data_IF_419816319384
#
_entry.id   IF_419816319384
#
_cell.length_a   1.000
_cell.length_b   1.000
_cell.length_c   1.000
_cell.angle_alpha   90.00
_cell.angle_beta   90.00
_cell.angle_gamma   90.00
#
_symmetry.space_group_name_H-M   'P 1'
#
loop_
_entity.id
_entity.type
_entity.pdbx_description
1 polymer ?
#
# COMPACT_ATOMS: atom_id res chain seq x y z
N UNK A 1 -28.39 25.45 9.11
CA UNK A 1 -27.24 25.18 9.75
C UNK A 1 -26.69 23.82 10.02
N UNK A 2 -26.78 23.23 9.05
CA UNK A 2 -26.25 22.39 9.57
C UNK A 2 -25.30 21.57 9.81
N UNK A 3 -25.62 20.98 10.67
CA UNK A 3 -24.57 20.17 11.75
C UNK A 3 -23.32 19.42 10.98
N UNK A 4 -22.02 20.02 11.18
CA UNK A 4 -20.86 19.40 10.15
C UNK A 4 -20.94 18.27 11.56
N UNK A 5 -20.78 17.27 10.93
CA UNK A 5 -21.09 15.47 11.41
C UNK A 5 -19.94 15.25 12.04
N UNK A 6 -19.17 15.55 12.87
CA UNK A 6 -17.92 15.28 13.41
C UNK A 6 -17.93 13.66 13.39
N UNK A 7 -16.63 13.21 12.96
CA UNK A 7 -15.84 12.26 12.95
C UNK A 7 -16.01 11.75 14.05
N UNK A 8 -16.56 10.77 14.46
CA UNK A 8 -16.49 9.43 15.84
C UNK A 8 -16.33 8.08 15.30
N UNK A 9 -15.66 7.42 16.05
CA UNK A 9 -15.78 6.12 16.63
C UNK A 9 -16.23 5.65 17.55
N UNK A 10 -17.26 4.80 17.77
CA UNK A 10 -17.46 4.34 18.53
C UNK A 10 -16.99 2.44 18.96
N UNK A 11 -16.69 1.94 20.12
CA UNK A 11 -16.02 0.39 20.60
C UNK A 11 -17.66 0.03 21.47
N UNK A 12 -18.14 -0.94 20.83
CA UNK A 12 -18.95 -1.80 21.57
C UNK A 12 -18.27 -3.23 21.95
N UNK A 13 -18.96 -3.90 23.02
CA UNK A 13 -19.53 -5.34 22.79
C UNK A 13 -19.98 -5.96 21.95
N UNK A 14 -19.41 -7.16 21.52
CA UNK A 14 -20.27 -7.75 19.65
C UNK A 14 -21.46 -8.31 20.96
N UNK A 15 -22.69 -8.16 20.03
CA UNK A 15 -24.05 -8.37 20.48
C UNK A 15 -23.88 -10.21 20.75
N UNK A 16 -22.67 -10.73 20.55
CA UNK A 16 -22.42 -12.22 20.43
C UNK A 16 -21.22 -13.03 21.06
N UNK A 17 -20.59 -11.64 21.97
CA UNK A 17 -19.80 -11.70 22.71
C UNK A 17 -20.57 -11.50 24.39
N UNK A 18 -20.80 -12.10 25.34
CA UNK A 18 -21.28 -12.43 26.28
C UNK A 18 -20.28 -12.07 27.67
N UNK A 19 -20.60 -10.92 28.25
CA UNK A 19 -19.93 -11.02 29.93
C UNK A 19 -20.82 -11.93 30.64
N UNK A 20 -19.28 -12.65 31.80
CA UNK A 20 -19.89 -13.23 32.78
C UNK A 20 -18.69 -13.46 33.79
N UNK A 21 -19.23 -13.63 35.11
CA UNK A 21 -18.34 -14.11 36.11
C UNK A 21 -18.81 -15.31 36.71
N UNK A 22 -17.66 -16.26 36.88
CA UNK A 22 -17.72 -17.62 37.15
C UNK A 22 -16.39 -17.26 38.46
N UNK A 23 -16.99 -17.96 39.63
CA UNK A 23 -16.26 -17.68 40.61
C UNK A 23 -15.10 -16.62 40.94
N UNK A 24 -15.85 -15.42 40.51
CA UNK A 24 -15.27 -13.98 40.55
C UNK A 24 -14.27 -14.08 39.84
N UNK A 25 -14.04 -14.38 38.66
CA UNK A 25 -13.14 -14.54 37.58
C UNK A 25 -14.32 -13.43 37.00
N UNK A 26 -13.64 -12.70 36.25
CA UNK A 26 -14.82 -11.88 34.60
C UNK A 26 -14.23 -12.81 33.35
N UNK A 27 -14.51 -13.52 32.23
CA UNK A 27 -14.79 -14.00 31.36
C UNK A 27 -15.92 -13.23 30.18
N UNK A 28 -14.89 -13.21 29.28
CA UNK A 28 -15.74 -12.98 28.01
C UNK A 28 -16.08 -14.41 27.20
N UNK A 29 -17.30 -14.90 26.70
CA UNK A 29 -18.04 -15.94 25.89
C UNK A 29 -17.92 -15.68 24.87
N UNK A 30 -17.66 -15.82 23.63
CA UNK A 30 -18.10 -15.37 22.07
C UNK A 30 -18.80 -16.63 21.85
N UNK A 31 -19.64 -16.30 20.78
CA UNK A 31 -20.63 -17.49 20.27
C UNK A 31 -20.21 -17.39 19.12
N UNK A 32 -19.74 -16.44 18.26
CA UNK A 32 -19.14 -16.60 16.92
C UNK A 32 -18.19 -17.72 17.12
N UNK A 33 -17.01 -17.80 17.77
CA UNK A 33 -15.75 -18.52 18.32
C UNK A 33 -16.08 -19.56 19.13
N UNK A 34 -17.01 -19.99 19.61
CA UNK A 34 -17.04 -20.69 20.78
C UNK A 34 -15.95 -20.38 21.57
N UNK A 35 -15.54 -19.86 22.16
CA UNK A 35 -14.65 -19.76 22.71
C UNK A 35 -14.63 -18.72 23.94
N UNK A 36 -14.21 -18.98 25.40
CA UNK A 36 -14.09 -18.05 26.36
C UNK A 36 -12.76 -17.22 26.81
N UNK A 37 -13.07 -15.93 26.89
CA UNK A 37 -11.33 -15.20 27.51
C UNK A 37 -11.77 -15.50 28.61
N UNK A 38 -10.33 -15.36 29.51
CA UNK A 38 -10.41 -14.98 30.80
C UNK A 38 -10.19 -13.43 30.95
N UNK A 39 -10.33 -12.58 31.56
CA UNK A 39 -10.26 -11.38 31.69
C UNK A 39 -9.39 -10.74 32.86
N UNK A 40 -8.14 -10.27 32.87
CA UNK A 40 -7.77 -9.58 34.57
C UNK A 40 -8.16 -8.41 34.58
N UNK A 41 -8.69 -7.76 36.25
CA UNK A 41 -9.05 -6.47 36.63
C UNK A 41 -8.99 -5.68 35.30
N UNK A 42 -8.06 -5.13 34.53
CA UNK A 42 -8.24 -4.13 33.92
C UNK A 42 -8.80 -4.38 32.34
N UNK A 43 -8.75 -5.22 32.06
CA UNK A 43 -9.55 -5.74 31.04
C UNK A 43 -11.12 -6.06 31.16
N UNK A 44 -11.46 -6.42 31.86
CA UNK A 44 -12.58 -6.49 32.80
C UNK A 44 -13.16 -4.87 33.07
N UNK A 45 -12.15 -3.84 33.81
CA UNK A 45 -12.91 -2.47 33.52
C UNK A 45 -13.04 -1.72 32.31
N UNK A 46 -12.11 -2.26 32.03
CA UNK A 46 -12.35 -1.43 30.03
C UNK A 46 -13.92 -2.09 29.27
N UNK A 47 -13.65 -3.31 29.76
CA UNK A 47 -15.41 -4.27 28.58
C UNK A 47 -16.19 -3.49 29.39
N UNK A 48 -16.07 -3.31 30.58
CA UNK A 48 -17.47 -2.93 30.97
C UNK A 48 -17.83 -1.48 30.81
N UNK A 49 -17.30 -0.58 30.76
CA UNK A 49 -16.82 0.96 30.55
C UNK A 49 -17.58 0.92 28.54
N UNK A 50 -16.78 0.19 28.06
CA UNK A 50 -17.31 -0.06 26.49
C UNK A 50 -18.56 -0.19 26.38
N UNK A 51 -19.09 -1.41 27.18
CA UNK A 51 -20.73 -2.21 27.33
C UNK A 51 -21.50 -0.94 27.64
N UNK A 52 -21.07 0.06 28.74
CA UNK A 52 -21.96 1.38 28.89
C UNK A 52 -21.56 2.47 28.24
N UNK A 53 -21.02 2.04 27.09
CA UNK A 53 -21.01 3.55 25.62
C UNK A 53 -20.34 4.65 26.09
N UNK A 54 -19.26 3.84 27.36
CA UNK A 54 -18.01 4.98 27.93
C UNK A 54 -16.84 5.58 27.03
N UNK A 55 -16.46 6.55 26.47
CA UNK A 55 -15.65 7.25 25.35
C UNK A 55 -14.21 6.45 26.27
N UNK A 56 -13.13 6.88 25.21
CA UNK A 56 -11.82 6.37 25.66
C UNK A 56 -11.25 7.76 27.20
N UNK A 57 -11.92 8.19 26.60
CA UNK A 57 -11.39 9.48 28.02
C UNK A 57 -11.66 9.17 29.28
N UNK A 58 -13.18 8.62 28.99
CA UNK A 58 -13.63 7.94 30.28
C UNK A 58 -12.99 7.05 31.02
N UNK A 59 -12.70 6.07 30.00
CA UNK A 59 -12.05 4.56 30.29
C UNK A 59 -10.30 4.93 31.47
N UNK A 60 -9.53 6.06 30.44
CA UNK A 60 -8.24 6.49 31.02
C UNK A 60 -8.62 7.04 32.40
N UNK A 61 -9.77 8.33 32.73
CA UNK A 61 -9.86 8.63 34.13
C UNK A 61 -10.27 7.98 34.94
N UNK A 62 -10.89 6.86 34.57
CA UNK A 62 -11.38 5.68 35.54
C UNK A 62 -9.92 4.85 35.77
N UNK A 63 -9.29 4.67 34.71
CA UNK A 63 -7.86 3.72 35.26
C UNK A 63 -6.99 4.70 36.14
N UNK A 64 -7.04 5.78 35.59
CA UNK A 64 -6.22 7.06 36.59
C UNK A 64 -6.54 6.87 38.22
N UNK A 65 -8.33 6.79 38.24
CA UNK A 65 -8.37 6.75 39.42
C UNK A 65 -7.98 5.41 40.12
N UNK A 66 -7.29 4.38 39.55
CA UNK A 66 -7.16 2.98 39.81
C UNK A 66 -5.36 3.04 40.51
N UNK A 67 -4.66 3.98 39.81
CA UNK A 67 -3.60 4.12 40.52
C UNK A 67 -2.67 3.95 39.20
N UNK A 68 -3.06 3.75 37.73
CA UNK A 68 -2.75 3.83 36.44
C UNK A 68 -2.46 4.92 35.77
N UNK A 69 -1.39 5.22 35.34
CA UNK A 69 -0.60 6.63 34.95
C UNK A 69 -1.64 6.27 33.58
N UNK A 70 -1.33 7.37 32.60
CA UNK A 70 -2.26 7.84 31.21
C UNK A 70 -2.12 7.00 30.32
N UNK A 71 -0.29 6.98 30.48
CA UNK A 71 0.59 6.57 29.19
C UNK A 71 0.05 4.84 29.25
N UNK A 72 0.30 4.01 30.23
CA UNK A 72 0.37 2.71 30.89
C UNK A 72 -1.78 2.09 30.62
N UNK A 73 -2.50 3.29 30.91
CA UNK A 73 -4.09 3.30 30.67
C UNK A 73 -4.17 3.58 29.37
N UNK A 74 -3.51 3.93 28.31
CA UNK A 74 -3.55 4.55 26.71
C UNK A 74 -2.98 2.28 26.34
N UNK A 75 -1.91 2.26 26.28
CA UNK A 75 -1.03 1.37 26.03
C UNK A 75 -1.84 -0.05 26.25
N UNK A 76 -2.41 -0.21 27.67
CA UNK A 76 -3.48 -1.23 28.10
C UNK A 76 -4.35 -1.19 27.23
N UNK A 77 -5.28 0.02 27.02
CA UNK A 77 -6.51 0.10 26.61
C UNK A 77 -6.26 -0.38 24.86
N UNK A 78 -5.59 0.50 24.10
CA UNK A 78 -5.11 -0.28 22.66
C UNK A 78 -4.68 -1.90 22.57
N UNK A 79 -4.06 -2.48 23.45
CA UNK A 79 -3.44 -3.48 23.00
C UNK A 79 -5.06 -5.09 23.41
N UNK A 80 -5.88 -4.53 24.51
CA UNK A 80 -6.81 -5.10 24.58
C UNK A 80 -7.88 -5.11 23.40
N UNK A 81 -8.21 -3.72 23.13
CA UNK A 81 -9.23 -3.01 22.11
C UNK A 81 -8.61 -3.85 20.17
N UNK A 82 -7.51 -3.41 20.35
CA UNK A 82 -6.68 -4.42 19.19
C UNK A 82 -7.35 -6.05 19.37
N UNK A 83 -7.03 -6.89 20.41
CA UNK A 83 -7.34 -8.01 20.71
C UNK A 83 -8.72 -8.66 20.41
N UNK A 84 -9.57 -7.51 20.66
CA UNK A 84 -10.79 -7.60 20.71
C UNK A 84 -11.53 -7.50 19.77
N UNK A 85 -10.57 -6.94 18.93
CA UNK A 85 -11.27 -6.52 17.46
C UNK A 85 -11.09 -7.82 16.57
N UNK A 86 -9.75 -8.04 16.71
CA UNK A 86 -9.34 -9.27 15.71
C UNK A 86 -10.17 -10.56 16.04
N UNK A 87 -10.71 -10.42 16.86
CA UNK A 87 -11.46 -11.69 17.19
C UNK A 87 -12.90 -11.78 17.37
N UNK A 88 -13.15 -10.24 17.12
CA UNK A 88 -14.64 -10.11 16.62
C UNK A 88 -15.69 -9.78 17.69
N UNK A 89 -14.98 -9.55 18.82
CA UNK A 89 -15.44 -9.34 20.33
C UNK A 89 -16.16 -8.25 20.26
N UNK A 90 -15.80 -7.11 19.22
CA UNK A 90 -16.19 -5.72 19.74
C UNK A 90 -16.71 -5.42 18.24
N UNK A 91 -17.64 -4.63 18.41
CA UNK A 91 -18.30 -3.87 17.12
C UNK A 91 -17.66 -2.47 16.98
N UNK A 92 -17.24 -1.94 15.87
CA UNK A 92 -16.67 -0.84 15.49
C UNK A 92 -17.43 0.06 14.59
N UNK A 93 -18.18 1.09 15.07
CA UNK A 93 -19.13 1.57 14.32
C UNK A 93 -18.48 3.20 13.97
N UNK A 94 -18.61 3.54 13.23
CA UNK A 94 -17.77 4.85 12.90
C UNK A 94 -18.81 5.94 11.69
N UNK A 95 -18.60 6.90 12.09
CA UNK A 95 -19.30 8.09 10.88
C UNK A 95 -18.55 8.79 11.07
N UNK A 96 -18.21 8.79 9.28
CA UNK A 96 -17.21 9.82 8.31
C UNK A 96 -17.84 11.50 8.43
N UNK A 97 -17.18 12.37 8.07
CA UNK A 97 -17.50 13.75 7.73
C UNK A 97 -17.44 13.14 6.58
N UNK A 98 -18.22 14.33 5.79
CA UNK A 98 -19.04 14.05 4.08
C UNK A 98 -17.63 15.73 3.70
N UNK A 99 -16.88 15.72 4.14
CA UNK A 99 -16.06 17.21 3.73
C UNK A 99 -14.67 16.67 3.67
N UNK A 100 -13.97 15.99 4.08
CA UNK A 100 -12.75 15.23 4.14
C UNK A 100 -12.53 13.73 3.68
N UNK A 101 -12.61 14.31 1.87
CA UNK A 101 -12.51 12.82 0.76
C UNK A 101 -11.68 13.45 -0.07
N UNK A 102 -11.16 12.27 -0.81
CA UNK A 102 -10.97 12.76 -2.52
C UNK A 102 -10.66 11.61 -3.41
N UNK A 103 -10.76 11.59 -5.20
CA UNK A 103 -11.19 9.99 -5.54
C UNK A 103 -9.61 10.16 -6.25
N UNK A 104 -9.38 9.36 -6.64
CA UNK A 104 -7.95 8.98 -7.45
C UNK A 104 -8.31 7.53 -8.00
N UNK A 105 -7.71 7.52 -9.82
CA UNK A 105 -7.55 6.59 -10.57
C UNK A 105 -6.32 6.00 -10.34
N UNK A 106 -6.35 4.28 -10.34
CA UNK A 106 -4.80 3.60 -11.28
C UNK A 106 -5.39 3.08 -11.73
N UNK A 107 -4.66 3.64 -13.43
CA UNK A 107 -5.46 2.53 -14.79
C UNK A 107 -6.70 2.98 -14.74
N UNK A 108 -7.74 2.42 -15.07
CA UNK A 108 -8.80 2.14 -15.02
C UNK A 108 -9.88 2.19 -13.40
N UNK A 109 -9.29 1.72 -12.40
CA UNK A 109 -9.83 1.75 -11.14
C UNK A 109 -9.83 2.69 -10.67
N UNK A 110 -11.45 3.25 -10.47
CA UNK A 110 -11.60 4.71 -9.01
C UNK A 110 -11.37 4.18 -7.87
N UNK A 111 -10.25 4.72 -7.20
CA UNK A 111 -10.28 5.15 -5.13
C UNK A 111 -10.92 5.78 -4.89
N UNK A 112 -12.05 5.52 -3.91
CA UNK A 112 -12.85 6.32 -3.44
C UNK A 112 -12.31 6.66 -1.49
N UNK A 113 -11.47 7.50 -1.50
CA UNK A 113 -10.65 8.07 0.08
C UNK A 113 -11.58 8.83 0.86
N UNK A 114 -11.97 8.22 2.05
CA UNK A 114 -12.51 9.28 3.30
C UNK A 114 -11.94 9.19 4.29
N UNK A 115 -11.46 10.63 5.08
CA UNK A 115 -10.90 10.47 6.10
C UNK A 115 -11.43 11.44 7.48
N UNK A 116 -11.03 10.69 8.49
CA UNK A 116 -11.79 11.74 9.73
C UNK A 116 -11.28 13.36 9.77
N UNK A 117 -10.43 13.61 9.25
CA UNK A 117 -9.88 14.96 9.10
C UNK A 117 -8.68 15.27 7.90
N UNK A 118 -8.39 16.49 7.63
CA UNK A 118 -7.59 17.01 6.03
C UNK A 118 -6.27 16.58 6.65
N UNK A 119 -5.35 16.04 8.08
CA UNK A 119 -4.17 15.86 8.46
C UNK A 119 -3.83 14.55 7.86
N UNK A 120 -4.86 13.63 7.92
CA UNK A 120 -5.48 12.21 7.58
C UNK A 120 -5.35 12.21 6.10
N UNK A 121 -6.25 12.84 5.55
CA UNK A 121 -6.70 13.46 4.12
C UNK A 121 -4.99 13.68 3.20
N UNK A 122 -4.47 14.14 3.87
CA UNK A 122 -3.13 14.55 3.22
C UNK A 122 -2.34 13.88 3.13
N UNK A 123 -1.93 12.78 3.93
CA UNK A 123 -1.72 11.56 3.89
C UNK A 123 -2.06 10.58 3.06
N UNK A 124 -2.78 10.04 3.24
CA UNK A 124 -3.28 9.00 2.01
C UNK A 124 -3.41 9.53 1.12
N UNK A 125 -3.22 11.04 0.72
CA UNK A 125 -3.02 11.58 -0.47
C UNK A 125 -1.31 11.25 -1.20
N UNK A 126 -0.56 10.86 -0.67
CA UNK A 126 0.72 11.07 -0.27
C UNK A 126 1.53 10.07 -2.00
N UNK A 127 0.71 8.49 -1.81
CA UNK A 127 0.77 7.46 -2.75
C UNK A 127 0.28 7.95 -3.95
N UNK A 128 -0.11 8.62 -4.09
CA UNK A 128 -1.09 9.33 -5.68
C UNK A 128 -0.54 10.13 -6.27
N UNK A 129 -0.47 9.75 -7.86
CA UNK A 129 -0.27 11.21 -8.89
C UNK A 129 -1.64 11.98 -9.09
N UNK A 130 -2.24 11.44 -8.96
CA UNK A 130 -3.84 12.29 -9.84
C UNK A 130 -4.99 12.29 -8.66
N UNK A 131 -5.77 13.22 -8.50
CA UNK A 131 -6.84 13.51 -7.57
C UNK A 131 -7.78 14.42 -8.01
N UNK A 132 -9.15 13.86 -7.84
CA UNK A 132 -10.70 15.17 -7.93
C UNK A 132 -10.64 14.88 -6.72
N UNK A 133 -11.40 15.76 -6.33
CA UNK A 133 -12.31 15.92 -4.94
C UNK A 133 -13.49 16.05 -5.50
N UNK A 134 -14.01 15.43 -6.42
CA UNK A 134 -15.20 14.73 -6.53
C UNK A 134 -15.77 13.45 -5.75
N UNK A 135 -16.57 13.96 -4.60
CA UNK A 135 -16.54 12.57 -3.54
C UNK A 135 -17.85 12.28 -4.20
N UNK A 136 -18.00 10.94 -4.62
CA UNK A 136 -19.50 10.78 -4.75
C UNK A 136 -19.89 9.57 -6.34
N UNK A 137 -19.46 8.49 -5.93
CA UNK A 137 -19.57 7.31 -6.71
C UNK A 137 -19.41 5.69 -5.87
N UNK A 138 -20.06 5.42 -6.64
CA UNK A 138 -19.66 3.53 -5.89
C UNK A 138 -18.24 3.11 -6.82
N UNK A 139 -17.45 4.06 -6.08
CA UNK A 139 -16.19 3.36 -6.57
C UNK A 139 -15.59 2.32 -6.49
N UNK A 140 -14.41 1.65 -7.39
CA UNK A 140 -14.22 0.09 -7.28
C UNK A 140 -13.56 -0.30 -6.08
N UNK A 141 -12.70 0.90 -5.49
CA UNK A 141 -12.11 0.02 -4.09
C UNK A 141 -12.79 1.71 -3.40
N UNK A 142 -13.37 1.74 -2.02
CA UNK A 142 -13.62 2.56 -0.84
C UNK A 142 -12.80 2.48 -0.33
N UNK A 143 -12.24 3.29 0.65
CA UNK A 143 -11.66 3.62 1.82
C UNK A 143 -11.52 4.23 2.63
N UNK A 144 -11.89 3.89 4.13
CA UNK A 144 -11.76 4.94 5.01
C UNK A 144 -10.92 4.79 6.11
N UNK A 145 -10.44 5.79 6.69
CA UNK A 145 -9.62 6.06 7.89
C UNK A 145 -10.14 6.94 9.17
N UNK A 146 -10.00 6.98 10.27
CA UNK A 146 -10.54 7.55 11.45
C UNK A 146 -8.70 7.46 12.58
N UNK A 147 -8.84 8.32 13.00
CA UNK A 147 -8.33 8.24 14.57
C UNK A 147 -8.69 7.43 15.57
N UNK A 148 -8.64 6.83 15.89
CA UNK A 148 -8.82 6.10 17.65
C UNK A 148 -7.71 6.52 18.73
N UNK A 149 -7.21 7.50 19.53
CA UNK A 149 -6.22 7.85 20.15
C UNK A 149 -4.94 8.14 19.39
N UNK A 150 -3.64 7.42 19.03
CA UNK A 150 -2.35 7.82 18.16
C UNK A 150 -2.88 6.81 16.97
N UNK A 151 -3.43 5.66 16.62
CA UNK A 151 -3.79 4.80 15.78
C UNK A 151 -4.52 5.18 15.05
N UNK A 152 -4.87 4.70 13.29
CA UNK A 152 -5.18 5.03 12.98
C UNK A 152 -5.92 3.60 12.26
N UNK A 153 -7.19 3.87 12.24
CA UNK A 153 -8.14 2.97 11.93
C UNK A 153 -8.34 2.90 10.17
N UNK A 154 -8.64 1.99 9.61
CA UNK A 154 -8.55 1.53 7.93
C UNK A 154 -9.75 0.56 7.94
N UNK A 155 -11.03 1.01 6.47
CA UNK A 155 -11.85 0.21 6.40
C UNK A 155 -11.79 0.47 5.17
N UNK A 156 -11.80 -0.76 4.07
CA UNK A 156 -12.04 -0.90 2.87
C UNK A 156 -12.84 -2.11 2.47
N UNK A 157 -13.75 -1.91 1.90
CA UNK A 157 -14.39 -2.71 1.35
C UNK A 157 -15.31 -4.01 1.65
N UNK A 158 -14.91 -5.22 2.33
CA UNK A 158 -15.08 -5.97 3.08
C UNK A 158 -15.43 -5.99 4.50
N UNK A 159 -15.54 -4.64 4.77
CA UNK A 159 -15.72 -4.51 6.51
C UNK A 159 -14.43 -4.72 7.23
N UNK A 160 -13.63 -5.68 6.74
CA UNK A 160 -11.86 -5.52 7.46
C UNK A 160 -11.50 -4.03 8.11
N UNK A 161 -11.34 -4.39 9.29
CA UNK A 161 -10.51 -3.09 9.97
C UNK A 161 -9.03 -3.51 10.41
N UNK A 162 -8.29 -2.82 9.42
CA UNK A 162 -6.50 -2.96 9.65
C UNK A 162 -6.55 -1.17 10.45
N UNK A 163 -5.23 -1.85 10.77
CA UNK A 163 -4.90 -0.42 12.13
C UNK A 163 -3.14 -0.01 11.83
N UNK A 164 -2.64 0.66 11.96
CA UNK A 164 -1.35 1.78 11.36
C UNK A 164 -0.72 2.67 12.15
N UNK A 165 -0.28 2.90 12.86
CA UNK A 165 0.46 4.65 12.77
C UNK A 165 0.48 5.07 11.96
N UNK A 166 0.57 6.39 12.03
CA UNK A 166 0.03 7.58 11.35
C UNK A 166 1.09 8.08 10.33
N UNK A 167 2.28 7.79 10.27
CA UNK A 167 3.52 7.63 9.48
C UNK A 167 3.59 6.53 8.62
N UNK A 168 2.56 5.27 9.26
CA UNK A 168 2.95 4.10 8.28
C UNK A 168 1.36 4.40 7.39
N UNK A 169 0.51 5.35 7.49
CA UNK A 169 -0.69 5.06 6.53
C UNK A 169 -0.76 5.03 5.40
N UNK A 170 0.23 6.08 4.55
CA UNK A 170 0.03 6.03 3.35
C UNK A 170 0.71 4.53 2.50
N UNK A 171 1.82 4.39 2.79
CA UNK A 171 2.08 2.95 2.80
C UNK A 171 1.42 1.59 2.92
N UNK A 172 0.62 1.42 4.00
CA UNK A 172 -0.60 1.00 4.26
C UNK A 172 -1.46 0.94 3.68
N UNK A 173 -1.83 1.84 2.82
CA UNK A 173 -3.44 1.72 1.60
C UNK A 173 -2.63 1.33 0.53
N UNK A 174 -1.14 2.00 0.11
CA UNK A 174 -0.84 1.78 -0.67
C UNK A 174 -0.92 -0.10 -1.44
N UNK A 175 -0.30 -0.81 -0.12
CA UNK A 175 -0.49 -1.87 -0.20
C UNK A 175 -1.94 -2.53 -0.30
N UNK A 176 -2.59 -1.87 0.82
CA UNK A 176 -3.75 -2.48 0.88
C UNK A 176 -4.72 -2.56 -1.03
N UNK A 177 -4.80 -1.17 -1.46
CA UNK A 177 -5.09 -1.37 -2.79
C UNK A 177 -4.46 -1.91 -3.67
N UNK A 178 -3.00 -2.45 -4.03
CA UNK A 178 -2.13 -3.20 -4.52
C UNK A 178 -2.92 -4.89 -4.40
N UNK A 179 -3.20 -4.78 -3.55
CA UNK A 179 -3.18 -6.28 -3.21
C UNK A 179 -4.84 -6.64 -3.47
N UNK A 180 -5.54 -5.58 -3.83
CA UNK A 180 -6.78 -5.33 -4.17
C UNK A 180 -6.57 -5.63 -5.58
N UNK A 181 -6.09 -4.56 -6.40
CA UNK A 181 -5.88 -5.15 -7.58
C UNK A 181 -5.24 -6.18 -7.98
N UNK A 182 -4.32 -6.73 -7.29
CA UNK A 182 -3.99 -8.02 -8.26
C UNK A 182 -4.77 -9.07 -8.21
N UNK A 183 -5.39 -9.29 -6.85
CA UNK A 183 -6.68 -10.37 -6.89
C UNK A 183 -7.74 -9.98 -7.57
N UNK A 184 -7.89 -9.12 -8.72
CA UNK A 184 -8.93 -8.76 -9.71
C UNK A 184 -8.85 -9.73 -11.02
N UNK A 185 -9.82 -10.59 -11.12
CA UNK A 185 -9.66 -12.15 -11.72
C UNK A 185 -9.52 -11.46 -13.39
N UNK A 186 -9.48 -10.13 -13.53
CA UNK A 186 -9.07 -9.81 -14.78
C UNK A 186 -7.64 -10.10 -15.17
N UNK A 187 -6.78 -10.31 -14.26
CA UNK A 187 -5.38 -10.55 -14.50
C UNK A 187 -4.91 -12.01 -14.06
N UNK A 188 -3.82 -12.31 -15.11
CA UNK A 188 -3.28 -13.93 -14.85
C UNK A 188 -2.51 -13.92 -13.96
N UNK A 189 -1.63 -12.51 -13.63
CA UNK A 189 -0.90 -12.50 -12.39
C UNK A 189 0.00 -11.07 -12.70
N UNK A 190 0.63 -10.63 -11.70
CA UNK A 190 1.59 -9.63 -11.35
C UNK A 190 3.09 -9.81 -11.39
N UNK A 191 3.72 -9.18 -12.24
CA UNK A 191 5.61 -8.87 -11.81
C UNK A 191 5.51 -7.66 -10.74
N UNK A 192 6.90 -7.34 -9.70
CA UNK A 192 7.17 -7.54 -8.89
C UNK A 192 8.69 -6.13 -10.21
N UNK A 193 7.60 -5.36 -10.92
CA UNK A 193 8.69 -4.41 -11.19
C UNK A 193 8.36 -2.87 -12.08
N UNK A 194 9.47 -2.33 -12.15
CA UNK A 194 8.93 -0.71 -12.64
C UNK A 194 8.58 -1.46 -14.12
N UNK A 195 7.88 -0.32 -14.38
CA UNK A 195 7.19 0.06 -16.10
C UNK A 195 7.28 1.47 -16.59
N UNK A 196 7.10 1.41 -17.40
CA UNK A 196 7.37 2.79 -18.09
C UNK A 196 7.18 2.60 -19.73
N UNK A 197 6.95 3.87 -20.73
CA UNK A 197 6.61 3.52 -22.11
C UNK A 197 7.32 4.29 -23.12
N UNK A 198 8.68 4.42 -24.02
CA UNK A 198 9.21 4.80 -24.88
C UNK A 198 8.64 4.27 -26.20
N UNK A 199 8.48 5.83 -26.85
CA UNK A 199 7.17 5.83 -28.23
C UNK A 199 6.73 4.63 -28.28
N UNK A 200 5.93 4.26 -27.36
CA UNK A 200 4.45 3.39 -27.52
C UNK A 200 5.08 2.16 -27.11
N UNK A 201 6.61 1.44 -26.86
CA UNK A 201 7.03 0.70 -26.29
C UNK A 201 7.65 0.57 -25.05
N UNK A 202 7.03 -0.64 -24.02
CA UNK A 202 6.69 -1.05 -22.61
C UNK A 202 8.50 -1.07 -22.24
N UNK A 203 8.77 -0.59 -21.29
CA UNK A 203 10.11 -0.95 -20.45
C UNK A 203 10.42 -1.29 -18.81
N UNK A 204 10.13 -2.86 -19.48
CA UNK A 204 10.02 -3.06 -17.49
C UNK A 204 11.48 -3.20 -16.81
N UNK A 205 11.64 -2.71 -15.76
CA UNK A 205 12.78 -2.83 -14.71
C UNK A 205 12.53 -3.74 -14.02
N UNK A 206 13.51 -5.21 -13.93
CA UNK A 206 13.25 -6.13 -12.75
C UNK A 206 14.38 -6.30 -12.28
N UNK A 207 13.78 -6.46 -10.72
CA UNK A 207 15.32 -6.97 -9.81
C UNK A 207 14.56 -6.88 -8.69
N UNK A 208 15.96 -7.30 -7.44
CA UNK A 208 15.48 -7.54 -6.36
C UNK A 208 15.25 -5.78 -5.30
N UNK A 209 14.49 -5.88 -4.40
CA UNK A 209 14.04 -5.33 -3.34
C UNK A 209 15.66 -3.80 -2.92
N UNK A 210 15.92 -2.81 -3.57
CA UNK A 210 17.04 -2.15 -3.37
C UNK A 210 17.88 -2.64 -4.60
N UNK A 211 17.33 -2.98 -5.74
CA UNK A 211 18.58 -2.77 -6.96
C UNK A 211 18.24 -1.64 -7.77
N UNK A 212 17.17 -0.55 -7.14
CA UNK A 212 17.60 0.94 -7.69
C UNK A 212 16.51 0.79 -8.97
N UNK A 213 15.44 0.52 -9.00
CA UNK A 213 14.40 0.05 -10.12
C UNK A 213 13.58 1.70 -9.81
N UNK A 214 13.03 2.02 -8.27
CA UNK A 214 12.77 3.95 -8.39
C UNK A 214 13.33 4.60 -8.88
N UNK A 215 14.88 4.33 -8.11
CA UNK A 215 15.76 5.41 -8.32
C UNK A 215 16.09 5.62 -10.44
N UNK A 216 15.88 4.50 -11.03
CA UNK A 216 16.29 4.54 -12.26
C UNK A 216 14.88 4.88 -12.87
N UNK A 217 13.81 4.55 -12.49
CA UNK A 217 12.44 5.29 -13.09
C UNK A 217 12.43 6.68 -13.34
N UNK A 218 12.94 7.48 -11.80
CA UNK A 218 13.20 8.70 -11.74
C UNK A 218 13.74 9.59 -12.83
N UNK A 219 14.70 8.50 -13.17
CA UNK A 219 15.82 9.54 -14.14
C UNK A 219 15.53 9.31 -15.56
N UNK A 220 14.44 7.83 -16.11
CA UNK A 220 14.12 7.91 -17.37
C UNK A 220 13.00 8.66 -17.16
N UNK A 221 11.90 8.81 -15.98
CA UNK A 221 10.77 9.89 -16.52
C UNK A 221 11.37 11.44 -16.56
N UNK A 222 12.81 11.70 -15.85
CA UNK A 222 13.28 12.98 -16.62
C UNK A 222 14.09 13.27 -17.55
N UNK A 223 14.49 11.52 -18.33
CA UNK A 223 14.83 11.77 -19.69
C UNK A 223 13.45 11.66 -20.79
N UNK A 224 12.14 11.94 -20.28
CA UNK A 224 11.15 11.87 -21.04
C UNK A 224 10.66 10.88 -21.69
N UNK A 225 10.89 9.64 -20.63
CA UNK A 225 9.96 8.27 -20.61
C UNK A 225 8.25 8.45 -19.87
N UNK A 226 7.31 8.04 -20.48
CA UNK A 226 6.13 8.04 -19.69
C UNK A 226 6.23 6.92 -18.79
N UNK A 227 5.98 7.02 -17.38
CA UNK A 227 5.79 6.36 -16.39
C UNK A 227 4.37 5.64 -16.62
N UNK A 228 4.43 4.54 -16.34
CA UNK A 228 2.96 3.96 -15.83
C UNK A 228 3.10 3.18 -14.59
N UNK A 229 4.38 2.86 -13.46
CA UNK A 229 3.82 2.33 -12.37
C UNK A 229 5.45 1.59 -12.06
N UNK A 230 5.49 1.91 -10.66
CA UNK A 230 6.96 1.68 -9.64
C UNK A 230 7.15 0.27 -9.07
N UNK A 231 5.86 -0.40 -8.51
CA UNK A 231 6.08 -1.69 -7.93
C UNK A 231 5.65 -2.55 -8.35
N UNK A 232 4.03 -2.48 -9.37
CA UNK A 232 3.66 -3.85 -9.37
C UNK A 232 2.71 -3.30 -11.06
N UNK A 233 3.54 -4.24 -12.40
CA UNK A 233 2.84 -4.39 -13.58
C UNK A 233 2.00 -5.95 -13.32
N UNK A 234 0.87 -5.39 -14.06
CA UNK A 234 -0.55 -6.24 -14.13
C UNK A 234 -0.33 -6.87 -15.28
N UNK A 235 -0.57 -8.19 -15.47
CA UNK A 235 -0.24 -8.98 -17.14
C UNK A 235 -1.53 -9.29 -17.14
N UNK A 236 -2.26 -9.41 -18.19
CA UNK A 236 -3.37 -9.68 -19.04
C UNK A 236 -3.01 -11.35 -19.72
N UNK A 237 -4.12 -11.99 -19.85
CA UNK A 237 -4.00 -13.18 -20.67
C UNK A 237 -3.56 -13.43 -22.14
N UNK A 238 -3.60 -12.06 -22.49
CA UNK A 238 -2.82 -11.82 -24.01
C UNK A 238 -1.11 -11.83 -23.62
N UNK A 239 -0.99 -11.19 -22.58
CA UNK A 239 0.36 -10.94 -22.23
C UNK A 239 0.72 -9.26 -22.25
N UNK A 240 -0.64 -8.14 -22.61
CA UNK A 240 -0.48 -6.92 -22.33
C UNK A 240 0.33 -6.90 -21.11
N UNK A 241 0.53 -5.70 -20.52
CA UNK A 241 1.00 -5.19 -19.40
C UNK A 241 -0.11 -3.72 -18.99
N UNK A 242 -0.38 -4.03 -17.59
CA UNK A 242 -0.76 -2.43 -17.23
C UNK A 242 0.10 -2.33 -16.00
N UNK A 243 0.71 -0.76 -15.77
CA UNK A 243 1.37 -0.60 -14.69
C UNK A 243 0.20 -0.33 -13.80
N UNK A 244 0.88 0.12 -12.63
CA UNK A 244 0.14 0.68 -11.86
C UNK A 244 0.75 1.96 -10.74
N UNK A 245 -0.25 3.23 -11.59
CA UNK A 245 0.44 4.35 -11.39
C UNK A 245 0.21 5.51 -10.25
N UNK A 246 0.96 4.26 -8.78
CA UNK A 246 0.98 5.03 -7.55
C UNK A 246 2.25 6.25 -7.98
N UNK A 247 2.51 7.46 -6.91
CA UNK A 247 3.41 8.54 -7.05
C UNK A 247 4.42 7.30 -6.91
N UNK A 248 5.55 7.82 -7.70
CA UNK A 248 7.19 7.27 -7.37
C UNK A 248 7.59 6.87 -6.01
N UNK A 249 7.98 6.07 -5.45
CA UNK A 249 8.04 5.73 -4.22
C UNK A 249 9.73 5.45 -3.72
N UNK A 250 10.43 6.42 -3.65
CA UNK A 250 11.81 6.35 -2.74
C UNK A 250 12.38 6.13 -1.64
N UNK A 251 12.91 5.32 -1.14
CA UNK A 251 13.70 5.32 -0.13
C UNK A 251 14.77 6.24 0.08
N UNK A 252 15.53 6.59 1.31
CA UNK A 252 16.24 7.18 2.33
C UNK A 252 17.41 7.11 1.28
N UNK A 253 17.64 6.03 0.79
CA UNK A 253 19.03 6.36 -0.09
C UNK A 253 19.22 7.30 -1.50
N UNK A 254 17.72 7.46 -1.96
CA UNK A 254 17.51 7.89 -2.67
C UNK A 254 17.14 9.49 -2.96
N UNK A 255 17.08 10.03 -1.54
CA UNK A 255 16.52 10.92 -1.68
C UNK A 255 17.71 12.58 -1.58
N UNK A 256 19.27 11.95 -1.67
CA UNK A 256 19.26 13.16 -2.76
C UNK A 256 19.88 13.13 -4.07
N UNK A 257 19.34 12.21 -4.84
CA UNK A 257 18.76 12.48 -5.84
C UNK A 257 17.86 12.97 -6.37
N UNK A 258 16.90 12.75 -5.41
CA UNK A 258 15.35 13.36 -5.30
C UNK A 258 15.77 15.32 -5.10
N UNK A 259 16.44 15.62 -4.15
CA UNK A 259 16.79 17.16 -4.17
C UNK A 259 17.50 17.47 -5.30
N UNK A 260 18.15 16.70 -5.69
CA UNK A 260 19.10 17.13 -7.32
C UNK A 260 17.56 17.52 -8.48
N UNK A 261 17.12 16.70 -8.55
CA UNK A 261 16.39 16.58 -9.66
C UNK A 261 14.73 17.61 -9.27
N UNK A 262 14.08 17.46 -8.43
CA UNK A 262 13.39 18.32 -7.95
C UNK A 262 13.25 18.85 -6.78
N UNK A 263 14.45 19.22 -5.99
CA UNK A 263 14.81 20.38 -4.69
C UNK A 263 13.79 19.62 -3.73
N UNK A 264 13.39 20.14 -2.81
CA UNK A 264 12.77 20.04 -1.89
C UNK A 264 11.35 19.84 -1.60
N UNK A 265 10.66 19.64 -2.74
CA UNK A 265 9.32 19.59 -3.09
C UNK A 265 8.24 18.34 -2.54
N UNK A 266 9.16 17.46 -2.24
CA UNK A 266 8.56 16.59 -2.11
C UNK A 266 9.40 15.41 -0.61
N UNK A 267 9.31 16.36 0.38
CA UNK A 267 10.08 16.13 1.87
C UNK A 267 9.05 15.55 2.68
N UNK A 268 7.73 14.93 2.11
CA UNK A 268 7.04 14.33 3.23
C UNK A 268 7.39 12.97 3.24
N UNK A 269 7.58 12.14 5.10
CA UNK A 269 8.53 11.43 4.95
C UNK A 269 7.26 10.23 5.46
N UNK A 270 7.17 9.02 4.97
CA UNK A 270 6.54 8.25 5.60
C UNK A 270 7.45 6.81 6.04
N UNK A 271 6.88 6.32 7.27
CA UNK A 271 7.57 4.76 7.73
C UNK A 271 6.85 3.60 7.02
N UNK A 272 7.46 2.57 6.67
CA UNK A 272 6.58 1.71 6.42
C UNK A 272 6.51 0.29 7.80
N UNK A 273 6.08 -0.52 7.54
CA UNK A 273 5.76 -1.68 8.73
C UNK A 273 7.63 -2.30 8.59
N UNK A 274 8.24 -2.20 7.95
CA UNK A 274 9.50 -2.62 8.40
C UNK A 274 10.16 -1.97 8.61
N UNK A 275 10.24 -0.23 8.89
CA UNK A 275 10.71 0.83 9.01
C UNK A 275 11.20 1.62 8.61
N UNK A 276 11.68 1.13 7.07
CA UNK A 276 11.74 2.01 6.04
C UNK A 276 11.13 3.21 5.43
N UNK A 277 11.93 4.41 5.89
CA UNK A 277 11.49 6.01 5.38
C UNK A 277 11.42 5.84 4.42
N UNK A 278 10.55 6.62 3.50
CA UNK A 278 9.75 6.46 2.34
C UNK A 278 9.18 7.63 1.64
N UNK A 279 9.40 8.41 0.46
CA UNK A 279 8.85 9.80 0.21
C UNK A 279 8.20 9.54 -1.52
N UNK A 280 7.21 10.00 -1.60
CA UNK A 280 6.18 9.79 -2.74
C UNK A 280 6.41 11.04 -3.61
N UNK A 281 6.29 11.00 -4.78
CA UNK A 281 6.93 11.42 -5.83
C UNK A 281 5.57 11.59 -6.84
N UNK A 282 4.77 12.23 -6.48
CA UNK A 282 3.45 12.45 -7.85
C UNK A 282 4.13 12.39 -9.44
N UNK A 283 3.80 11.65 -10.43
CA UNK A 283 3.62 12.01 -11.59
C UNK A 283 2.27 12.03 -12.38
N UNK A 284 1.97 13.51 -12.72
CA UNK A 284 1.06 13.41 -13.34
C UNK A 284 0.46 12.86 -14.77
N UNK A 285 1.32 12.76 -15.46
CA UNK A 285 1.22 12.04 -17.06
C UNK A 285 1.82 10.98 -16.93
N UNK A 286 1.07 10.05 -15.78
CA UNK A 286 1.36 8.73 -16.01
C UNK A 286 0.43 8.28 -17.14
N UNK A 287 1.18 7.22 -17.66
CA UNK A 287 0.20 6.46 -18.67
C UNK A 287 -0.51 5.11 -18.19
N UNK A 288 -1.92 5.29 -18.18
CA UNK A 288 -2.83 4.37 -17.99
C UNK A 288 -2.82 3.57 -18.68
N UNK A 289 -2.84 3.38 -19.91
CA UNK A 289 -3.09 2.04 -20.69
C UNK A 289 -2.40 1.05 -20.69
N UNK A 290 -2.82 0.06 -21.14
CA UNK A 290 -2.10 -1.49 -21.47
C UNK A 290 -0.81 -1.46 -22.65
N UNK A 291 0.00 -1.94 -22.32
CA UNK A 291 1.11 -1.50 -23.73
C UNK A 291 1.73 -3.00 -23.92
N UNK A 292 2.49 -3.33 -24.87
CA UNK A 292 3.75 -4.44 -24.95
C UNK A 292 4.99 -4.24 -24.54
N UNK A 293 5.74 -5.02 -24.09
CA UNK A 293 7.03 -5.17 -23.69
C UNK A 293 7.92 -4.62 -24.93
N UNK A 294 8.48 -3.97 -25.01
CA UNK A 294 9.62 -4.20 -26.03
C UNK A 294 10.93 -4.51 -25.60
N UNK A 295 11.27 -4.10 -24.27
CA UNK A 295 12.46 -4.57 -23.17
C UNK A 295 11.99 -4.69 -21.46
N UNK A 296 12.94 -6.14 -21.65
CA UNK A 296 12.67 -6.57 -20.09
C UNK A 296 14.35 -6.26 -19.50
N UNK A 297 14.46 -5.31 -18.39
CA UNK A 297 16.14 -5.03 -17.96
C UNK A 297 15.71 -5.63 -16.70
N UNK A 298 17.04 -7.02 -16.68
CA UNK A 298 17.35 -6.87 -14.88
C UNK A 298 18.21 -6.52 -14.34
N UNK A 299 17.91 -5.46 -13.31
CA UNK A 299 19.19 -5.08 -12.46
C UNK A 299 19.53 -5.81 -11.56
N UNK A 300 21.19 -5.61 -11.92
CA UNK A 300 22.69 -6.06 -10.95
C UNK A 300 23.39 -5.42 -10.53
N UNK A 301 22.56 -4.22 -9.70
CA UNK A 301 23.40 -2.97 -8.96
C UNK A 301 24.69 -3.65 -8.16
N UNK A 302 26.09 -3.77 -8.61
CA UNK A 302 27.11 -3.38 -8.30
C UNK A 302 27.72 -2.09 -7.19
N UNK A 303 28.72 -2.35 -6.54
CA UNK A 303 29.67 -1.20 -5.57
C UNK A 303 30.22 -0.85 -6.61
N UNK A 304 30.96 -0.79 -7.36
CA UNK A 304 31.82 -0.45 -8.71
C UNK A 304 31.96 -1.32 -9.82
N UNK A 305 32.61 -1.20 -11.20
CA UNK A 305 32.49 -1.52 -12.09
C UNK A 305 31.84 -0.56 -13.31
N UNK A 306 32.09 -1.20 -14.68
CA UNK A 306 31.55 -0.39 -16.07
C UNK A 306 30.37 -0.57 -15.62
N UNK A 307 29.33 0.00 -16.40
CA UNK A 307 27.97 0.16 -16.75
C UNK A 307 27.84 -0.44 -17.80
N UNK A 308 26.84 -1.57 -17.88
CA UNK A 308 27.11 -2.48 -19.41
C UNK A 308 25.75 -3.05 -19.24
N UNK A 309 25.43 -3.47 -20.45
CA UNK A 309 24.30 -4.16 -21.08
C UNK A 309 24.22 -5.24 -21.71
N UNK A 310 23.72 -6.87 -21.14
CA UNK A 310 24.08 -8.15 -21.50
C UNK A 310 22.30 -8.90 -21.94
N UNK A 311 22.97 -9.55 -22.85
CA UNK A 311 21.68 -10.44 -23.52
C UNK A 311 21.67 -11.66 -22.28
N UNK A 312 20.27 -11.76 -22.20
CA UNK A 312 19.94 -12.96 -21.58
C UNK A 312 18.90 -13.63 -22.00
N UNK A 313 19.14 -15.07 -22.42
CA UNK A 313 18.45 -15.79 -22.95
C UNK A 313 16.95 -15.79 -22.61
N UNK A 314 15.94 -16.63 -23.58
CA UNK A 314 15.05 -16.41 -23.12
C UNK A 314 13.99 -17.23 -21.97
N UNK A 315 14.79 -18.22 -22.02
CA UNK A 315 14.44 -19.20 -21.36
C UNK A 315 14.59 -18.49 -20.00
N UNK A 316 16.04 -18.21 -19.30
CA UNK A 316 16.98 -17.50 -18.42
C UNK A 316 16.01 -16.42 -17.93
N UNK A 317 15.43 -15.15 -18.86
CA UNK A 317 14.41 -13.82 -18.61
C UNK A 317 13.02 -14.85 -18.32
N UNK A 318 12.77 -16.14 -18.87
CA UNK A 318 11.11 -16.46 -18.22
C UNK A 318 11.66 -16.77 -17.07
N UNK A 319 12.28 -17.66 -16.59
CA UNK A 319 12.94 -18.14 -15.53
C UNK A 319 12.62 -16.93 -13.63
N UNK A 320 13.61 -15.91 -14.18
CA UNK A 320 13.63 -15.23 -13.55
C UNK A 320 12.54 -14.08 -13.24
N UNK A 321 11.58 -14.26 -14.23
CA UNK A 321 10.44 -13.38 -14.00
C UNK A 321 9.34 -14.46 -13.45
N UNK A 322 9.29 -15.52 -13.31
CA UNK A 322 8.57 -16.56 -12.49
C UNK A 322 8.76 -16.16 -11.14
N UNK A 323 10.00 -16.63 -10.72
CA UNK A 323 10.63 -16.19 -9.36
C UNK A 323 9.98 -14.54 -8.48
N UNK A 324 9.68 -13.57 -9.78
CA UNK A 324 9.20 -12.25 -9.25
C UNK A 324 7.76 -12.07 -9.77
N UNK A 325 7.36 -13.06 -10.05
CA UNK A 325 5.44 -13.63 -10.53
C UNK A 325 4.64 -13.28 -8.99
N UNK A 326 3.76 -12.86 -8.77
CA UNK A 326 3.03 -13.49 -7.65
C UNK A 326 1.00 -13.24 -8.38
N UNK A 327 0.73 -14.65 -8.53
CA UNK A 327 -0.69 -14.29 -8.77
C UNK A 327 -1.41 -14.54 -7.39
N UNK A 328 -3.07 -14.23 -7.34
CA UNK A 328 -4.30 -14.25 -6.18
C UNK A 328 -3.68 -15.94 -5.45
N UNK A 329 -3.55 -16.64 -5.88
CA UNK A 329 -3.25 -18.25 -4.82
C UNK A 329 -2.09 -18.27 -4.72
N UNK A 330 -1.11 -17.72 -5.22
CA UNK A 330 0.34 -18.37 -5.13
C UNK A 330 0.81 -18.91 -5.90
N UNK A 331 -0.25 -19.43 -7.02
CA UNK A 331 0.41 -20.38 -8.45
C UNK A 331 0.38 -19.85 -9.72
N UNK A 332 1.28 -19.79 -10.33
CA UNK A 332 1.00 -19.28 -12.04
C UNK A 332 0.22 -20.44 -12.84
N UNK A 333 -0.78 -20.07 -13.42
CA UNK A 333 -2.03 -20.30 -14.42
C UNK A 333 -1.01 -20.89 -15.60
N UNK A 334 -1.88 -21.70 -16.32
CA UNK A 334 -1.28 -21.78 -17.23
C UNK A 334 -1.72 -20.96 -18.59
N UNK A 335 -2.44 -20.44 -18.22
CA UNK A 335 -2.87 -18.57 -19.38
C UNK A 335 -2.00 -17.66 -18.61
N UNK A 336 -1.55 -17.59 -17.73
CA UNK A 336 -0.57 -16.87 -17.26
C UNK A 336 0.68 -17.38 -17.64
N UNK A 337 1.67 -18.24 -17.76
CA UNK A 337 2.38 -18.81 -18.10
C UNK A 337 2.34 -18.68 -19.57
N UNK A 338 1.92 -18.76 -20.60
CA UNK A 338 1.31 -18.43 -22.25
C UNK A 338 1.39 -17.13 -22.10
N UNK A 339 0.64 -16.03 -20.91
CA UNK A 339 1.00 -14.83 -21.39
C UNK A 339 2.36 -14.42 -21.15
N UNK A 340 3.42 -14.78 -20.24
CA UNK A 340 4.34 -15.06 -19.98
C UNK A 340 5.28 -14.97 -21.38
N UNK A 341 5.24 -16.31 -21.87
CA UNK A 341 6.15 -16.80 -22.63
C UNK A 341 5.70 -15.79 -24.59
N UNK A 342 4.55 -15.19 -24.54
CA UNK A 342 4.34 -14.29 -25.32
C UNK A 342 5.42 -12.72 -25.09
N UNK A 343 4.93 -12.31 -23.53
CA UNK A 343 6.45 -10.88 -23.06
C UNK A 343 7.49 -11.59 -23.64
N UNK A 344 7.88 -12.52 -23.04
CA UNK A 344 9.36 -13.16 -23.24
C UNK A 344 9.78 -12.93 -24.79
N UNK A 345 8.64 -13.97 -25.77
CA UNK A 345 9.07 -13.77 -27.15
C UNK A 345 9.03 -12.32 -28.13
N UNK A 346 8.25 -10.98 -27.30
CA UNK A 346 8.09 -10.10 -27.87
C UNK A 346 8.97 -8.95 -27.47
N UNK A 347 9.62 -9.28 -26.29
CA UNK A 347 10.98 -8.15 -25.66
C UNK A 347 12.07 -8.71 -25.48
N UNK A 348 12.99 -7.47 -25.77
CA UNK A 348 14.41 -7.77 -25.47
C UNK A 348 15.07 -7.82 -24.54
N UNK A 349 15.35 -9.02 -23.40
CA UNK A 349 15.47 -9.31 -22.06
C UNK A 349 17.52 -9.09 -22.36
N UNK A 350 17.75 -8.05 -21.47
CA UNK A 350 19.36 -7.81 -20.57
C UNK A 350 19.23 -7.81 -19.82
N UNK A 351 20.55 -7.91 -18.89
CA UNK A 351 21.01 -7.43 -17.37
C UNK A 351 21.60 -6.55 -17.51
N UNK A 352 21.33 -5.36 -17.05
CA UNK A 352 21.96 -4.03 -16.76
C UNK A 352 22.75 -4.01 -15.65
N UNK A 353 24.36 -4.35 -15.65
CA UNK A 353 24.87 -3.88 -14.35
C UNK A 353 25.35 -2.29 -14.35
N UNK A 354 25.33 -2.39 -13.36
CA UNK A 354 25.82 -0.68 -13.02
C UNK A 354 26.40 -0.43 -11.35
N UNK A 355 26.90 0.92 -11.31
CA UNK A 355 26.67 1.45 -10.48
C UNK A 355 25.73 2.59 -9.55
N UNK A 356 26.29 3.45 -10.89
CA UNK A 356 26.18 4.79 -10.76
C UNK A 356 24.48 5.26 -11.86
N UNK A 357 23.63 5.67 -11.38
CA UNK A 357 21.92 5.78 -11.88
C UNK A 357 22.11 7.01 -13.34
N UNK A 358 22.48 7.56 -12.97
CA UNK A 358 23.27 8.69 -14.47
C UNK A 358 23.70 7.57 -15.54
N UNK A 359 24.74 7.02 -15.14
CA UNK A 359 25.04 6.07 -15.99
C UNK A 359 24.35 5.29 -17.02
N UNK A 360 23.59 4.15 -16.11
CA UNK A 360 22.59 3.18 -16.59
C UNK A 360 21.54 4.01 -17.31
N UNK A 361 20.94 5.37 -17.21
CA UNK A 361 20.28 6.02 -17.72
C UNK A 361 20.20 6.32 -19.34
N UNK A 362 21.85 6.33 -19.03
CA UNK A 362 22.30 6.91 -20.55
C UNK A 362 22.24 5.75 -21.69
N UNK A 363 22.28 4.87 -21.02
CA UNK A 363 22.90 3.12 -21.84
C UNK A 363 21.52 3.01 -22.02
N UNK A 364 20.03 3.26 -21.01
CA UNK A 364 18.76 2.80 -21.37
C UNK A 364 18.07 3.72 -22.43
N UNK A 365 18.54 5.08 -22.30
CA UNK A 365 17.88 5.90 -23.41
C UNK A 365 18.52 5.63 -24.50
N UNK A 366 19.76 5.06 -24.87
CA UNK A 366 20.14 4.80 -26.47
C UNK A 366 19.67 3.58 -26.96
N UNK A 367 19.36 2.22 -25.89
CA UNK A 367 18.82 1.20 -25.88
C UNK A 367 17.37 1.45 -26.53
N UNK A 368 16.65 2.12 -25.70
CA UNK A 368 15.35 2.56 -26.68
C UNK A 368 15.46 3.44 -27.94
N UNK A 369 15.93 3.96 -27.87
CA UNK A 369 16.01 4.90 -29.11
C UNK A 369 16.95 4.05 -30.54
N UNK A 370 17.49 2.97 -30.26
CA UNK A 370 17.75 2.15 -31.38
C UNK A 370 19.27 2.53 -31.69
N UNK A 371 20.15 2.91 -30.33
CA UNK A 371 21.63 3.52 -30.80
C UNK A 371 22.01 2.80 -29.81
N UNK A 372 21.76 1.57 -29.18
CA UNK A 372 23.24 1.10 -28.37
C UNK A 372 22.73 -1.15 -28.79
#
# INVERSE_FOLDING_TARGET
>A
MLERSSAEIVLRPAPHAVFALLDGRPMIFSEAGQKIFELDRVGAFIWCKLGEGSSLGDIYRGLAAQGIDEHTARQFTRQVVDVWIDRALLEVDWRMPTDCAFSAHLGRHRIDIRAANPDLLRRLLSPFSVSDQSAGGDGDIAIEAMMLDEQVFLRAGDSSISRCEVDALAPTIKAHVTERLIRNIRWVFSLHAASLVNDGMGLLLCGHPGAGKSTLTLQLVDAGFRYAGDDVALVGGDGTICGVPFALTLKEGSWDLLSRLHGDRYDATHCRSDGVRVRYVPIPDAQNESFSAGWIIFLNRVASGPTELTEIDRLASMKRLIEHAFAGDGRLSQTGFLALRRIVAGARSLQLTYCEAGEARRLLVDLCNGKA
#
